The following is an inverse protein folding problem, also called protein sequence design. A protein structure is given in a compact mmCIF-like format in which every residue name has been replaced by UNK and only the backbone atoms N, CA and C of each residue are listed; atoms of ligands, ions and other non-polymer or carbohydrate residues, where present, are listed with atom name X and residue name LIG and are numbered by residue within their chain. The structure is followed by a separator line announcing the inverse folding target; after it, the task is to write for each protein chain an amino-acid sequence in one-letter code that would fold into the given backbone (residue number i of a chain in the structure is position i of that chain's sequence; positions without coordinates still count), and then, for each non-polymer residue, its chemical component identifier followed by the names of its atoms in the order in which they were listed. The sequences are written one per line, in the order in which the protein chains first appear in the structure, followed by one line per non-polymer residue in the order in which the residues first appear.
data_IF_021185277665
#
_entry.id   IF_021185277665
#
_cell.length_a   1.000
_cell.length_b   1.000
_cell.length_c   1.000
_cell.angle_alpha   90.00
_cell.angle_beta   90.00
_cell.angle_gamma   90.00
#
_symmetry.space_group_name_H-M   'P 1'
#
loop_
_entity.id
_entity.type
_entity.pdbx_description
1 polymer ?
#
# COMPACT_ATOMS: atom_id res chain seq x y z
N UNK A 1 -0.34 7.15 17.75
CA UNK A 1 0.58 8.21 16.40
C UNK A 1 1.30 7.68 15.68
N UNK A 2 1.29 8.22 14.66
CA UNK A 2 1.95 7.76 13.40
C UNK A 2 3.78 7.94 13.32
N UNK A 3 4.26 6.61 12.66
CA UNK A 3 5.84 7.58 13.14
C UNK A 3 6.62 8.21 12.74
N UNK A 4 5.96 8.80 11.15
CA UNK A 4 6.71 10.06 10.89
C UNK A 4 6.62 11.41 12.75
N UNK A 5 5.03 11.44 12.42
CA UNK A 5 5.45 12.14 14.17
C UNK A 5 6.05 12.03 15.07
N UNK A 6 6.07 10.89 15.31
CA UNK A 6 6.96 10.42 16.50
C UNK A 6 8.59 10.61 16.29
N UNK A 7 8.96 10.37 14.75
CA UNK A 7 10.59 11.02 14.43
C UNK A 7 10.59 12.56 14.12
N UNK A 8 9.59 13.34 14.12
CA UNK A 8 9.63 14.77 13.88
C UNK A 8 9.75 15.48 15.43
N UNK A 9 9.09 14.94 15.76
CA UNK A 9 8.48 15.71 16.71
C UNK A 9 9.27 16.61 17.83
N UNK A 10 10.65 16.10 17.76
CA UNK A 10 11.75 16.91 18.55
C UNK A 10 12.43 18.12 17.38
N UNK A 11 12.29 17.73 16.28
CA UNK A 11 12.74 18.95 14.94
C UNK A 11 12.08 20.55 15.50
N UNK A 12 12.64 21.35 15.76
CA UNK A 12 12.43 22.72 15.59
C UNK A 12 12.75 23.68 14.95
N UNK A 13 13.68 23.33 14.06
CA UNK A 13 14.40 24.25 13.37
C UNK A 13 14.70 23.81 12.16
N UNK A 14 13.73 23.91 11.63
CA UNK A 14 13.91 23.74 9.61
C UNK A 14 14.86 24.08 9.10
N UNK A 15 15.29 23.96 8.07
CA UNK A 15 16.44 25.00 6.80
C UNK A 15 15.87 25.06 5.65
N UNK A 16 15.61 23.77 5.57
CA UNK A 16 15.21 23.80 3.86
C UNK A 16 14.37 22.38 3.54
N UNK A 17 13.80 22.61 2.73
CA UNK A 17 12.59 21.35 2.00
C UNK A 17 13.58 20.37 1.67
N UNK A 18 15.05 19.65 1.79
CA UNK A 18 15.51 18.52 1.76
C UNK A 18 15.69 18.41 3.12
N UNK A 19 15.78 18.85 3.84
CA UNK A 19 15.70 18.38 5.55
C UNK A 19 14.47 17.82 5.87
N UNK A 20 13.17 18.60 5.33
CA UNK A 20 12.04 17.30 5.44
C UNK A 20 12.04 16.15 4.97
N UNK A 21 12.37 16.14 3.35
CA UNK A 21 12.40 14.77 2.86
C UNK A 21 13.50 13.64 3.34
N UNK A 22 14.44 14.36 4.00
CA UNK A 22 15.37 13.34 4.70
C UNK A 22 14.81 12.50 6.22
N UNK A 23 14.22 13.82 6.56
CA UNK A 23 13.02 12.89 8.06
C UNK A 23 12.57 12.17 7.58
N UNK A 24 11.32 12.23 6.62
CA UNK A 24 10.61 11.60 5.93
C UNK A 24 11.17 9.99 5.53
N UNK A 25 12.12 10.29 5.18
CA UNK A 25 12.72 9.11 4.83
C UNK A 25 13.20 8.15 5.86
N UNK A 26 13.68 8.86 7.07
CA UNK A 26 13.97 8.31 8.55
C UNK A 26 12.81 7.81 8.96
N UNK A 27 11.55 8.46 9.11
CA UNK A 27 10.52 7.97 9.64
C UNK A 27 9.97 7.15 8.43
N UNK A 28 10.09 6.98 7.24
CA UNK A 28 9.85 5.34 6.91
C UNK A 28 10.58 4.57 7.30
N UNK A 29 11.72 4.76 7.48
CA UNK A 29 12.83 3.29 7.70
C UNK A 29 12.76 3.46 9.02
N UNK A 30 12.45 3.88 10.07
CA UNK A 30 11.90 3.68 11.51
C UNK A 30 10.35 3.17 11.19
N UNK A 31 9.61 3.49 10.41
CA UNK A 31 7.75 2.55 9.95
C UNK A 31 8.31 1.09 9.68
N UNK A 32 9.41 0.62 8.86
CA UNK A 32 9.64 -0.38 8.16
C UNK A 32 9.73 -0.89 9.26
N UNK A 33 10.23 -1.37 11.03
CA UNK A 33 10.35 -2.11 12.14
C UNK A 33 9.26 -2.95 12.28
N UNK A 34 8.30 -2.47 11.89
CA UNK A 34 6.64 -2.83 12.34
C UNK A 34 6.41 -3.74 11.12
N UNK A 35 6.63 -3.38 9.90
CA UNK A 35 6.32 -4.37 8.81
C UNK A 35 6.08 -5.72 8.86
N UNK A 36 5.64 -6.12 8.66
CA UNK A 36 5.46 -7.74 8.38
C UNK A 36 6.04 -7.85 7.02
N UNK A 37 6.53 -9.09 6.56
CA UNK A 37 7.80 -9.30 5.45
C UNK A 37 6.53 -10.44 4.65
N UNK A 38 6.23 -10.40 3.18
CA UNK A 38 5.50 -10.62 2.62
C UNK A 38 6.22 -12.26 2.16
N UNK A 39 6.20 -13.28 2.19
CA UNK A 39 6.76 -14.49 1.80
C UNK A 39 6.86 -14.78 0.60
N UNK A 40 5.60 -14.53 -0.29
CA UNK A 40 4.98 -15.23 -1.48
C UNK A 40 5.03 -13.57 -2.15
N UNK A 41 6.17 -12.46 -2.12
CA UNK A 41 6.05 -11.44 -2.88
C UNK A 41 6.17 -11.78 -4.42
N UNK A 42 7.25 -12.51 -4.94
CA UNK A 42 7.14 -13.26 -6.56
C UNK A 42 6.56 -13.79 -7.17
N UNK A 43 5.83 -14.12 -6.18
CA UNK A 43 4.34 -14.98 -6.60
C UNK A 43 3.03 -13.64 -7.04
N UNK A 44 3.23 -12.58 -6.67
CA UNK A 44 2.28 -11.78 -6.38
C UNK A 44 1.79 -11.26 -7.90
N UNK A 45 2.85 -10.96 -8.84
CA UNK A 45 2.44 -10.38 -10.31
C UNK A 45 1.68 -11.26 -10.76
N UNK A 46 1.95 -13.06 -11.03
CA UNK A 46 1.66 -13.87 -11.61
C UNK A 46 -0.15 -13.23 -10.95
N UNK A 47 -0.07 -13.65 -9.66
CA UNK A 47 -1.70 -13.95 -9.08
C UNK A 47 -2.69 -12.43 -9.78
N UNK A 48 -2.00 -11.10 -9.45
CA UNK A 48 -2.24 -9.93 -9.84
C UNK A 48 -2.92 -10.58 -11.09
N UNK A 49 -1.94 -10.51 -12.86
CA UNK A 49 -2.42 -11.43 -13.73
C UNK A 49 -3.76 -12.06 -13.76
N UNK A 50 -3.49 -13.25 -13.29
CA UNK A 50 -5.17 -13.99 -12.99
C UNK A 50 -6.23 -13.38 -12.72
N UNK A 51 -6.30 -12.54 -11.52
CA UNK A 51 -7.02 -11.57 -11.30
C UNK A 51 -8.00 -11.21 -12.27
N UNK A 52 -6.68 -10.14 -12.53
CA UNK A 52 -7.27 -9.09 -14.23
C UNK A 52 -8.17 -9.92 -14.76
N UNK A 53 -7.19 -11.25 -15.89
CA UNK A 53 -7.72 -11.37 -16.48
C UNK A 53 -9.20 -12.30 -16.21
N UNK A 54 -9.54 -13.07 -14.62
CA UNK A 54 -10.62 -13.31 -14.21
C UNK A 54 -11.44 -12.63 -14.24
N UNK A 55 -11.32 -10.60 -13.97
CA UNK A 55 -12.24 -9.59 -13.38
C UNK A 55 -12.68 -9.37 -15.42
N UNK A 56 -11.52 -9.57 -16.16
CA UNK A 56 -12.18 -9.01 -17.45
C UNK A 56 -13.02 -10.08 -17.89
N UNK A 57 -12.96 -11.26 -17.78
CA UNK A 57 -13.77 -12.33 -18.15
C UNK A 57 -15.14 -11.84 -17.45
N UNK A 58 -15.26 -11.55 -16.11
CA UNK A 58 -16.88 -11.04 -15.67
C UNK A 58 -17.46 -9.84 -16.06
N UNK A 59 -16.35 -9.27 -16.50
CA UNK A 59 -17.01 -7.53 -16.90
C UNK A 59 -17.29 -8.07 -18.20
N UNK A 60 -16.50 -8.63 -18.82
CA UNK A 60 -16.67 -9.07 -20.30
C UNK A 60 -18.46 -9.54 -20.73
N UNK A 61 -18.16 -10.24 -19.99
CA UNK A 61 -19.67 -11.57 -20.01
C UNK A 61 -20.61 -10.66 -19.06
N UNK A 62 -21.57 -9.86 -19.03
CA UNK A 62 -22.48 -9.10 -17.98
C UNK A 62 -22.95 -10.58 -17.16
N UNK A 63 -22.49 -10.32 -15.88
CA UNK A 63 -23.67 -11.68 -14.95
C UNK A 63 -24.81 -10.76 -14.76
N UNK A 64 -25.42 -11.30 -15.79
CA UNK A 64 -26.52 -11.76 -15.47
C UNK A 64 -26.80 -11.89 -13.97
N UNK A 65 -27.16 -11.19 -13.27
CA UNK A 65 -27.89 -10.82 -11.80
C UNK A 65 -28.80 -11.72 -11.55
N UNK A 66 -28.44 -13.25 -11.33
CA UNK A 66 -30.18 -13.64 -10.76
C UNK A 66 -30.69 -13.47 -9.55
N UNK A 67 -31.96 -12.47 -10.29
CA UNK A 67 -32.52 -12.51 -9.12
C UNK A 67 -33.63 -13.12 -8.86
N UNK A 68 -33.47 -14.00 -7.67
CA UNK A 68 -33.81 -15.24 -7.31
C UNK A 68 -35.47 -14.27 -6.48
N UNK A 69 -36.50 -14.10 -7.45
CA UNK A 69 -38.00 -14.27 -6.93
C UNK A 69 -37.66 -15.63 -6.14
N UNK A 70 -38.80 -15.58 -4.92
CA UNK A 70 -39.71 -16.41 -4.38
C UNK A 70 -39.32 -16.15 -2.56
#
# INVERSE_FOLDING_TARGET
MGTIRRVTRNVKRWRDAGQAVRWVAAGMIEANKGFRRLKAHKQLPVLRAALQARHNRMTINPVAHVTRAA
#
